data_IF_861805173185
#
_entry.id   IF_861805173185
#
_cell.length_a   1.000
_cell.length_b   1.000
_cell.length_c   1.000
_cell.angle_alpha   90.00
_cell.angle_beta   90.00
_cell.angle_gamma   90.00
#
_symmetry.space_group_name_H-M   'P 1'
#
loop_
_entity.id
_entity.type
_entity.pdbx_description
1 polymer ?
#
# COMPACT_ATOMS: atom_id res chain seq x y z
N UNK A 1 -39.57 0.20 38.14
CA UNK A 1 -38.49 -1.37 37.57
C UNK A 1 -36.85 -0.87 37.80
N UNK A 2 -36.62 -2.02 39.05
CA UNK A 2 -34.59 -1.79 38.92
C UNK A 2 -34.18 -2.04 38.02
N UNK A 3 -33.73 -1.19 37.53
CA UNK A 3 -32.20 -1.98 36.58
C UNK A 3 -31.11 -2.41 37.03
N UNK A 4 -30.89 -3.88 37.56
CA UNK A 4 -30.00 -4.39 37.76
C UNK A 4 -28.86 -3.51 37.64
N UNK A 5 -27.73 -2.95 38.62
CA UNK A 5 -26.45 -2.74 38.43
C UNK A 5 -25.47 -3.60 37.09
N UNK A 6 -25.80 -4.64 37.71
CA UNK A 6 -24.83 -5.32 36.52
C UNK A 6 -25.54 -5.80 34.89
N UNK A 7 -26.66 -5.08 34.41
CA UNK A 7 -27.47 -4.93 33.34
C UNK A 7 -26.77 -3.37 32.69
N UNK A 8 -26.76 -2.62 33.55
CA UNK A 8 -25.95 -1.23 33.17
C UNK A 8 -24.62 -1.39 32.62
N UNK A 9 -23.84 -2.29 33.58
CA UNK A 9 -22.18 -2.99 33.15
C UNK A 9 -22.18 -3.16 32.20
N UNK A 10 -23.28 -3.96 31.76
CA UNK A 10 -22.87 -4.90 30.27
C UNK A 10 -23.33 -3.88 29.43
N UNK A 11 -23.93 -3.10 29.63
CA UNK A 11 -24.61 -2.10 28.45
C UNK A 11 -23.28 -1.04 27.97
N UNK A 12 -22.59 -0.56 29.07
CA UNK A 12 -21.58 -0.02 28.80
C UNK A 12 -20.35 -0.13 28.27
N UNK A 13 -20.31 -2.05 28.79
CA UNK A 13 -19.33 -3.01 28.29
C UNK A 13 -19.34 -2.96 26.44
N UNK A 14 -20.79 -3.15 25.93
CA UNK A 14 -20.77 -3.84 24.46
C UNK A 14 -20.92 -2.04 23.81
N UNK A 15 -21.34 -0.82 24.66
CA UNK A 15 -20.96 0.31 23.58
C UNK A 15 -19.96 0.70 23.68
N UNK A 16 -18.99 -0.04 24.55
CA UNK A 16 -17.52 0.31 24.20
C UNK A 16 -16.84 -0.47 23.23
N UNK A 17 -17.28 -1.76 23.67
CA UNK A 17 -16.71 -2.45 22.57
C UNK A 17 -17.13 -1.95 21.10
N UNK A 18 -18.65 -1.95 20.95
CA UNK A 18 -18.94 -1.29 19.35
C UNK A 18 -18.12 0.19 19.14
N UNK A 19 -17.69 0.87 19.87
CA UNK A 19 -17.38 2.33 19.78
C UNK A 19 -15.71 1.92 19.20
N UNK A 20 -15.22 1.13 20.01
CA UNK A 20 -13.91 0.52 19.66
C UNK A 20 -13.74 -0.16 18.03
N UNK A 21 -14.68 -0.96 17.67
CA UNK A 21 -14.92 -1.71 16.39
C UNK A 21 -14.81 -0.27 15.18
N UNK A 22 -16.10 0.44 15.40
CA UNK A 22 -15.85 1.96 14.66
C UNK A 22 -14.72 2.38 14.60
N UNK A 23 -13.91 2.47 15.87
CA UNK A 23 -12.98 3.34 15.80
C UNK A 23 -11.70 2.65 14.81
N UNK A 24 -11.87 1.12 14.93
CA UNK A 24 -10.38 0.03 13.95
C UNK A 24 -10.78 0.15 12.71
N UNK A 25 -12.25 0.47 12.13
CA UNK A 25 -12.82 0.38 10.89
C UNK A 25 -12.25 1.85 9.94
N UNK A 26 -12.68 2.98 10.79
CA UNK A 26 -12.12 4.35 11.10
C UNK A 26 -10.89 4.31 10.28
N UNK A 27 -9.93 3.91 11.25
CA UNK A 27 -8.61 3.40 11.21
C UNK A 27 -8.05 3.12 9.59
N UNK A 28 -8.87 1.66 9.76
CA UNK A 28 -8.54 0.99 8.53
C UNK A 28 -8.53 1.48 7.16
N UNK A 29 -10.28 2.12 7.23
CA UNK A 29 -9.90 2.69 5.91
C UNK A 29 -9.09 4.12 5.69
N UNK A 30 -9.01 4.53 6.34
CA UNK A 30 -7.83 5.72 6.53
C UNK A 30 -6.04 5.23 5.67
N UNK A 31 -6.03 3.88 6.82
CA UNK A 31 -4.98 3.14 5.70
C UNK A 31 -5.05 2.81 4.55
N UNK A 32 -6.28 2.27 3.67
CA UNK A 32 -6.50 2.04 2.70
C UNK A 32 -6.32 2.99 1.62
N UNK A 33 -6.94 4.28 2.13
CA UNK A 33 -6.99 5.63 1.18
C UNK A 33 -5.37 6.11 1.00
N UNK A 34 -4.45 6.08 2.19
CA UNK A 34 -3.66 6.15 1.86
C UNK A 34 -2.76 5.25 0.94
N UNK A 35 -3.11 4.01 1.03
CA UNK A 35 -2.23 3.68 -0.13
C UNK A 35 -2.73 3.81 -1.67
N UNK A 36 -4.15 3.99 -1.71
CA UNK A 36 -4.60 4.27 -3.49
C UNK A 36 -4.39 5.33 -3.65
N UNK A 37 -4.26 6.47 -2.57
CA UNK A 37 -3.68 7.39 -3.04
C UNK A 37 -2.29 7.62 -3.19
N UNK A 38 -1.65 7.00 -2.85
CA UNK A 38 -0.12 6.52 -3.18
C UNK A 38 0.28 5.43 -4.46
N UNK A 39 -0.64 4.98 -4.77
CA UNK A 39 -1.10 4.49 -5.83
C UNK A 39 -1.52 5.24 -6.81
N UNK A 40 -2.30 6.19 -6.91
CA UNK A 40 -2.81 6.95 -7.83
C UNK A 40 -1.56 8.01 -8.47
N UNK A 41 -0.83 8.26 -7.26
CA UNK A 41 0.39 9.32 -7.49
C UNK A 41 0.98 9.02 -8.06
N UNK A 42 1.48 7.62 -8.32
CA UNK A 42 2.58 6.67 -9.04
C UNK A 42 1.61 6.67 -10.72
N UNK A 43 0.25 5.96 -10.34
CA UNK A 43 -0.09 5.93 -12.03
C UNK A 43 0.03 7.37 -12.41
N UNK A 44 -0.66 8.77 -12.06
CA UNK A 44 -0.52 10.28 -12.50
C UNK A 44 1.20 10.42 -12.95
N UNK A 45 2.13 10.22 -12.12
CA UNK A 45 3.37 10.44 -12.64
C UNK A 45 4.52 10.02 -14.09
N UNK A 46 3.74 8.72 -13.90
CA UNK A 46 4.20 7.93 -15.20
C UNK A 46 3.17 8.39 -16.23
N UNK A 47 2.05 8.21 -16.23
CA UNK A 47 0.71 8.61 -17.47
C UNK A 47 1.11 10.42 -17.77
N UNK A 48 2.05 10.98 -17.24
CA UNK A 48 2.48 12.31 -17.21
C UNK A 48 3.74 12.70 -18.10
N UNK A 49 4.58 11.22 -18.59
CA UNK A 49 5.54 11.28 -18.91
C UNK A 49 4.85 10.80 -20.53
N UNK A 50 5.81 11.17 -21.61
CA UNK A 50 5.80 10.68 -22.81
C UNK A 50 5.65 9.27 -23.20
N UNK A 51 5.24 8.51 -23.84
CA UNK A 51 4.86 7.50 -24.44
C UNK A 51 5.15 6.22 -23.17
N UNK A 52 4.55 6.68 -22.02
CA UNK A 52 4.62 6.24 -21.03
C UNK A 52 2.84 5.63 -20.93
N UNK A 53 2.53 4.66 -20.08
CA UNK A 53 1.29 4.62 -19.60
C UNK A 53 0.95 3.26 -18.50
N UNK A 54 0.60 3.93 -17.28
CA UNK A 54 0.28 3.08 -16.35
C UNK A 54 -1.21 2.73 -15.84
N UNK A 55 -1.81 1.71 -14.78
CA UNK A 55 -2.84 1.44 -14.67
C UNK A 55 -2.55 1.34 -12.99
N UNK A 56 -3.88 1.30 -12.05
CA UNK A 56 -4.03 0.78 -11.11
C UNK A 56 -4.41 -0.65 -11.17
N UNK A 57 -4.24 -1.52 -10.96
CA UNK A 57 -4.68 -2.71 -10.96
C UNK A 57 -5.33 -3.04 -9.92
N UNK A 58 -5.85 -2.22 -8.90
CA UNK A 58 -6.67 -2.36 -7.76
C UNK A 58 -6.72 -3.37 -6.86
N UNK A 59 -7.01 -3.44 -5.70
CA UNK A 59 -6.51 -4.15 -4.28
C UNK A 59 -8.14 -4.59 -3.97
N UNK A 60 -8.50 -5.83 -3.93
CA UNK A 60 -7.99 -6.93 -3.21
C UNK A 60 -7.49 -8.26 -4.08
N UNK A 61 -7.35 -8.01 -5.39
CA UNK A 61 -6.82 -9.30 -6.94
C UNK A 61 -5.66 -10.34 -5.95
N UNK A 62 -5.59 -11.01 -5.27
CA UNK A 62 -4.86 -12.24 -5.11
C UNK A 62 -3.41 -12.33 -6.05
N UNK A 63 -3.86 -12.18 -7.64
CA UNK A 63 -2.97 -12.54 -8.52
C UNK A 63 -2.42 -10.96 -9.08
N UNK A 64 -2.83 -9.80 -8.76
CA UNK A 64 -2.31 -8.86 -9.31
C UNK A 64 -1.12 -7.84 -8.87
N UNK A 65 -0.31 -7.31 -9.09
CA UNK A 65 0.58 -6.06 -8.46
C UNK A 65 -0.37 -5.05 -8.66
N UNK A 66 0.06 -3.57 -7.84
CA UNK A 66 -0.77 -2.84 -7.57
C UNK A 66 -0.61 -1.66 -8.25
N UNK A 67 0.00 -1.19 -8.98
CA UNK A 67 0.52 -1.18 -10.51
C UNK A 67 1.41 -1.63 -11.50
N UNK A 68 0.68 -1.07 -12.72
CA UNK A 68 1.21 -1.85 -14.15
C UNK A 68 1.79 -0.50 -14.84
N UNK A 69 3.12 -0.51 -15.28
CA UNK A 69 3.37 0.40 -16.23
C UNK A 69 4.05 -0.22 -17.51
N UNK A 70 3.31 0.90 -18.63
CA UNK A 70 3.95 0.33 -20.05
C UNK A 70 4.90 1.22 -20.54
N UNK A 71 5.99 0.87 -21.20
CA UNK A 71 6.82 1.89 -22.22
C UNK A 71 6.56 0.80 -23.64
N UNK A 72 6.13 1.31 -24.84
CA UNK A 72 5.99 0.05 -25.80
C UNK A 72 7.11 0.49 -26.94
N UNK A 73 7.57 1.95 -26.42
CA UNK A 73 8.50 2.07 -28.15
C UNK A 73 10.14 2.06 -27.33
N UNK A 74 10.08 1.86 -26.22
CA UNK A 74 11.32 1.64 -25.49
C UNK A 74 11.61 -0.26 -24.57
N UNK A 75 10.06 -0.64 -25.35
CA UNK A 75 10.04 -2.38 -24.92
C UNK A 75 10.23 -2.11 -23.10
N UNK A 76 9.81 -1.72 -22.49
CA UNK A 76 9.51 -1.48 -20.88
C UNK A 76 8.45 -1.71 -20.54
N UNK A 77 8.53 -2.55 -19.45
CA UNK A 77 7.34 -2.73 -18.42
C UNK A 77 7.79 -2.75 -17.11
N UNK A 78 7.10 -2.59 -16.03
CA UNK A 78 7.16 -2.34 -14.84
C UNK A 78 5.84 -3.02 -13.79
N UNK A 79 6.34 -3.75 -13.10
CA UNK A 79 4.80 -4.24 -12.16
C UNK A 79 5.56 -3.45 -10.66
N UNK A 80 4.86 -2.76 -10.06
CA UNK A 80 5.05 -1.89 -8.77
C UNK A 80 4.05 -2.73 -8.04
N UNK A 81 4.90 -3.22 -6.90
CA UNK A 81 4.53 -2.80 -5.61
C UNK A 81 4.21 -1.83 -4.43
N UNK A 82 3.06 -1.24 -4.13
CA UNK A 82 3.35 0.40 -3.48
C UNK A 82 2.83 0.37 -2.07
N UNK A 83 3.53 0.69 -1.08
CA UNK A 83 3.30 0.91 0.30
C UNK A 83 3.32 2.74 1.14
N UNK A 84 3.00 2.69 1.46
CA UNK A 84 2.62 3.79 2.67
C UNK A 84 2.29 3.92 3.61
N UNK A 85 2.93 4.68 4.43
CA UNK A 85 2.61 4.81 6.19
C UNK A 85 3.27 5.57 6.61
N UNK A 86 2.38 5.79 7.90
CA UNK A 86 3.68 6.73 9.27
C UNK A 86 4.66 5.87 9.90
N UNK A 87 4.81 4.79 9.73
CA UNK A 87 5.65 4.02 10.20
C UNK A 87 7.28 4.47 9.64
N UNK A 88 8.44 4.16 10.90
CA UNK A 88 9.59 4.35 10.43
C UNK A 88 10.06 2.81 9.23
N UNK A 89 9.43 2.08 9.16
CA UNK A 89 9.62 0.76 8.68
C UNK A 89 8.72 0.61 7.37
N UNK A 90 8.63 0.11 6.23
CA UNK A 90 7.29 -0.47 5.41
C UNK A 90 7.99 -1.81 4.97
N UNK A 91 6.63 -3.21 5.26
CA UNK A 91 7.30 -4.27 5.13
C UNK A 91 6.82 -4.51 3.48
N UNK A 92 7.03 -5.33 2.90
CA UNK A 92 6.78 -5.78 1.78
C UNK A 92 7.09 -7.46 1.18
N UNK A 93 5.46 -8.40 1.86
CA UNK A 93 5.40 -9.62 1.94
C UNK A 93 6.24 -10.19 0.60
N UNK A 94 6.70 -11.45 0.97
CA UNK A 94 7.46 -12.20 -0.09
C UNK A 94 6.46 -12.66 -1.25
N UNK A 95 5.65 -12.93 -0.84
CA UNK A 95 4.45 -13.53 -1.81
C UNK A 95 3.68 -12.18 -2.66
N UNK A 96 3.84 -11.13 -2.56
CA UNK A 96 3.48 -10.04 -3.08
C UNK A 96 4.47 -9.39 -4.28
N UNK A 97 5.90 -9.68 -3.80
CA UNK A 97 6.67 -9.41 -4.64
C UNK A 97 7.18 -10.65 -5.72
N UNK A 98 6.44 -11.82 -5.13
CA UNK A 98 6.42 -13.24 -6.21
C UNK A 98 5.29 -12.90 -7.44
N UNK A 99 4.20 -12.46 -6.81
CA UNK A 99 3.07 -11.73 -8.26
C UNK A 99 3.99 -10.92 -9.01
N UNK A 100 4.44 -9.83 -8.60
CA UNK A 100 4.97 -8.60 -9.42
C UNK A 100 5.45 -9.42 -10.43
N UNK A 101 6.81 -10.31 -10.01
CA UNK A 101 7.44 -11.11 -11.02
C UNK A 101 6.85 -12.04 -12.16
N UNK A 102 5.76 -12.85 -11.27
CA UNK A 102 5.27 -13.72 -12.47
C UNK A 102 4.56 -12.77 -13.37
N UNK A 103 3.87 -11.52 -13.36
CA UNK A 103 3.84 -10.61 -14.59
C UNK A 103 4.84 -10.30 -15.13
N UNK A 104 5.98 -9.91 -14.71
CA UNK A 104 7.72 -9.50 -15.60
C UNK A 104 7.81 -10.72 -16.38
N UNK A 105 7.69 -11.94 -15.86
CA UNK A 105 7.78 -13.27 -16.83
C UNK A 105 6.86 -13.66 -17.40
N UNK A 106 5.89 -13.64 -17.19
CA UNK A 106 4.73 -14.01 -18.52
C UNK A 106 4.56 -12.72 -19.90
N UNK A 107 5.41 -11.66 -19.70
CA UNK A 107 4.96 -10.46 -20.47
C UNK A 107 6.60 -10.25 -21.08
N UNK A 108 6.87 -11.63 -22.18
CA UNK A 108 7.94 -11.76 -22.37
C UNK A 108 8.51 -10.46 -23.81
N UNK A 109 7.35 -10.19 -24.41
CA UNK A 109 7.32 -9.05 -25.82
C UNK A 109 7.87 -7.98 -25.38
N UNK A 110 7.81 -7.52 -23.88
CA UNK A 110 8.81 -6.42 -23.24
C UNK A 110 10.57 -6.88 -23.03
N UNK A 111 11.46 -5.91 -24.03
CA UNK A 111 13.03 -6.35 -23.36
C UNK A 111 13.17 -5.67 -22.37
N UNK A 112 12.84 -4.53 -21.45
CA UNK A 112 13.41 -4.70 -20.09
C UNK A 112 12.39 -4.53 -18.82
N UNK A 113 11.85 -5.85 -18.16
CA UNK A 113 11.26 -6.03 -17.29
C UNK A 113 11.38 -5.96 -16.17
N UNK A 114 10.96 -5.06 -14.87
CA UNK A 114 11.51 -4.78 -13.56
C UNK A 114 10.45 -4.97 -12.85
N UNK A 115 10.69 -5.11 -11.72
CA UNK A 115 9.76 -5.04 -10.07
C UNK A 115 10.33 -4.22 -9.42
N UNK A 116 9.39 -2.77 -9.00
CA UNK A 116 9.94 -1.73 -8.51
C UNK A 116 9.03 -2.08 -7.18
N UNK A 117 10.07 -1.79 -5.88
CA UNK A 117 8.91 -1.58 -4.52
C UNK A 117 8.83 0.13 -4.45
N UNK A 118 7.70 0.69 -4.43
CA UNK A 118 7.76 2.26 -4.60
C UNK A 118 7.42 2.74 -2.73
N UNK A 119 8.46 3.39 -2.04
CA UNK A 119 7.16 3.12 -0.56
C UNK A 119 7.35 5.27 -0.77
N UNK A 120 6.23 5.04 0.29
CA UNK A 120 5.82 6.59 0.83
C UNK A 120 5.55 6.61 1.96
N UNK A 121 6.96 7.75 3.31
CA UNK A 121 6.59 7.35 4.15
C UNK A 121 5.96 9.22 4.75
N UNK A 122 4.89 9.01 5.23
CA UNK A 122 4.47 10.51 5.47
C UNK A 122 4.99 11.43 6.17
N UNK A 123 4.98 12.84 5.92
CA UNK A 123 5.43 13.89 7.07
C UNK A 123 4.74 13.22 8.41
N UNK A 124 3.80 12.78 8.89
CA UNK A 124 3.48 12.33 10.01
C UNK A 124 4.13 11.01 10.51
N UNK A 125 4.77 10.75 11.34
CA UNK A 125 5.61 9.76 11.75
C UNK A 125 4.77 9.38 13.31
N UNK A 126 4.55 8.01 13.59
CA UNK A 126 3.49 7.23 14.66
C UNK A 126 5.10 7.31 15.49
N UNK A 127 5.07 8.07 16.83
CA UNK A 127 5.77 7.65 17.69
C UNK A 127 5.07 6.80 19.15
N UNK A 128 3.70 6.88 18.98
CA UNK A 128 2.75 6.35 20.08
C UNK A 128 1.54 6.14 19.60
N UNK A 129 0.41 5.58 20.67
CA UNK A 129 -0.71 5.38 20.27
C UNK A 129 -1.68 6.51 20.03
N UNK A 130 -1.74 6.96 18.72
CA UNK A 130 -2.39 7.96 18.62
C UNK A 130 -1.27 9.66 18.25
N UNK A 131 -0.61 9.12 18.60
CA UNK A 131 0.86 10.39 19.13
C UNK A 131 1.64 10.51 17.38
N UNK A 132 1.70 11.57 16.78
CA UNK A 132 2.69 11.97 15.93
C UNK A 132 3.66 12.86 16.29
N UNK A 133 4.59 12.69 15.20
CA UNK A 133 5.59 14.00 15.11
C UNK A 133 5.66 14.01 13.96
N UNK A 134 5.90 15.60 13.74
CA UNK A 134 6.19 15.94 12.02
C UNK A 134 7.60 15.88 12.00
N UNK A 135 7.58 15.22 10.44
CA UNK A 135 8.99 14.68 9.55
C UNK A 135 8.82 15.21 8.19
N UNK A 136 10.36 15.30 7.47
CA UNK A 136 10.13 15.35 5.91
C UNK A 136 9.49 14.30 5.34
N UNK A 137 8.21 14.29 4.53
CA UNK A 137 8.23 13.20 3.91
C UNK A 137 9.00 12.71 2.65
N UNK A 138 8.65 11.07 2.83
CA UNK A 138 10.44 10.88 2.16
C UNK A 138 9.20 9.76 1.03
N UNK A 139 10.14 10.00 -0.28
CA UNK A 139 9.60 8.68 -0.89
C UNK A 139 10.90 7.85 -1.81
N UNK A 140 10.88 6.32 -1.49
CA UNK A 140 12.11 5.71 -1.76
C UNK A 140 11.58 4.78 -2.61
N UNK A 141 12.60 4.40 -3.53
CA UNK A 141 12.03 3.56 -4.60
C UNK A 141 13.25 2.15 -4.89
N UNK A 142 12.87 0.70 -5.14
CA UNK A 142 13.91 -0.05 -5.45
C UNK A 142 13.43 -1.42 -6.92
N UNK A 143 14.58 -1.43 -7.07
CA UNK A 143 14.25 -2.54 -8.14
C UNK A 143 14.65 -3.69 -7.44
N UNK A 144 13.88 -4.14 -7.71
CA UNK A 144 13.88 -5.91 -6.98
C UNK A 144 14.99 -6.89 -8.13
N UNK A 145 16.22 -7.16 -7.43
CA UNK A 145 17.21 -7.86 -8.47
C UNK A 145 16.84 -9.08 -7.55
N UNK A 146 16.73 -10.08 -7.89
CA UNK A 146 17.10 -11.65 -7.61
C UNK A 146 18.53 -12.13 -7.03
N UNK A 147 19.48 -11.34 -8.25
CA UNK A 147 20.94 -11.59 -8.19
C UNK A 147 21.46 -11.38 -6.66
N UNK A 148 20.91 -10.50 -5.68
CA UNK A 148 21.53 -10.83 -4.21
C UNK A 148 21.24 -11.86 -3.46
N UNK A 149 20.73 -12.88 -3.54
CA UNK A 149 20.56 -13.96 -2.75
C UNK A 149 21.77 -14.84 -3.35
N UNK A 150 22.94 -14.77 -3.09
CA UNK A 150 24.36 -16.11 -3.56
C UNK A 150 24.86 -15.21 -2.09
#
# INVERSE_FOLDING_TARGET
MMILSSQIILEKKLAMKFSKKSKNQKIAKTRRQRGYNWEDTLVKRFNSLENWKAFRLGSPSVALPDVLVVNNIVSTIFTIEAKSGTGTTLQVPLDQIERCLLWTHNFQVYKKREVILAFKFLSKKRIGSGIYENRKLHEFYKIWNKKRNL
#
